data_IF_330311143599
#
_entry.id   IF_330311143599
#
_cell.length_a   1.000
_cell.length_b   1.000
_cell.length_c   1.000
_cell.angle_alpha   90.00
_cell.angle_beta   90.00
_cell.angle_gamma   90.00
#
_symmetry.space_group_name_H-M   'P 1'
#
loop_
_entity.id
_entity.type
_entity.pdbx_description
1 polymer ?
#
# COMPACT_ATOMS: atom_id res chain seq x y z
N UNK A 1 33.57 -2.67 2.20
CA UNK A 1 33.02 -3.93 1.04
C UNK A 1 31.65 -4.27 1.48
N UNK A 2 30.47 -3.13 0.87
CA UNK A 2 29.18 -3.93 0.84
C UNK A 2 29.02 -5.13 0.42
N UNK A 3 28.82 -6.35 -0.03
CA UNK A 3 28.55 -7.53 -0.49
C UNK A 3 27.25 -7.26 -1.25
N UNK A 4 27.42 -7.26 -2.73
CA UNK A 4 26.06 -7.20 -3.68
C UNK A 4 25.29 -8.39 -3.00
N UNK A 5 23.91 -7.72 -2.64
CA UNK A 5 23.10 -8.82 -2.27
C UNK A 5 23.11 -9.88 -3.68
N UNK A 6 22.52 -10.80 -3.29
CA UNK A 6 22.43 -11.94 -4.13
C UNK A 6 21.47 -11.86 -5.59
N UNK A 7 21.98 -12.25 -6.42
CA UNK A 7 20.76 -11.69 -8.08
C UNK A 7 19.98 -12.06 -8.37
N UNK A 8 19.35 -13.09 -7.58
CA UNK A 8 17.84 -13.73 -7.49
C UNK A 8 17.04 -12.92 -7.25
N UNK A 9 17.38 -11.68 -6.30
CA UNK A 9 16.39 -10.69 -4.96
C UNK A 9 16.02 -9.71 -5.68
N UNK A 10 17.40 -9.16 -6.56
CA UNK A 10 16.96 -7.76 -7.10
C UNK A 10 15.99 -7.79 -8.74
N UNK A 11 15.04 -8.72 -8.66
CA UNK A 11 14.33 -8.79 -9.79
C UNK A 11 12.97 -8.50 -8.93
N UNK A 12 12.56 -8.92 -8.07
CA UNK A 12 11.31 -8.26 -7.31
C UNK A 12 11.22 -7.29 -6.63
N UNK A 13 11.76 -6.39 -6.63
CA UNK A 13 11.90 -4.90 -5.87
C UNK A 13 11.79 -4.01 -6.57
N UNK A 14 11.22 -3.67 -8.03
CA UNK A 14 11.41 -2.91 -8.86
C UNK A 14 10.32 -1.80 -8.33
N UNK A 15 9.70 -2.01 -7.39
CA UNK A 15 8.63 -0.88 -6.44
C UNK A 15 9.07 -0.12 -5.82
N UNK A 16 10.41 -0.57 -5.35
CA UNK A 16 10.46 0.02 -4.09
C UNK A 16 11.44 0.96 -3.98
N UNK A 17 11.85 1.49 -5.40
CA UNK A 17 12.49 2.60 -5.79
C UNK A 17 12.15 4.08 -6.15
N UNK A 18 10.78 4.31 -6.15
CA UNK A 18 9.87 5.50 -6.85
C UNK A 18 9.25 6.73 -5.51
N UNK A 19 9.49 6.81 -4.34
CA UNK A 19 8.89 7.40 -4.06
C UNK A 19 9.47 9.27 -4.06
N UNK A 20 10.52 9.38 -5.04
CA UNK A 20 10.95 10.45 -4.95
C UNK A 20 10.24 11.47 -6.65
N UNK A 21 9.73 10.84 -7.44
CA UNK A 21 9.44 11.28 -8.89
C UNK A 21 8.55 11.26 -9.16
N UNK A 22 7.76 12.86 -8.92
CA UNK A 22 6.25 12.73 -8.92
C UNK A 22 5.48 12.81 -10.52
N UNK A 23 6.25 12.07 -11.54
CA UNK A 23 5.88 11.66 -12.55
C UNK A 23 6.64 10.39 -13.49
N UNK A 24 6.90 9.51 -12.16
CA UNK A 24 7.61 8.62 -12.48
C UNK A 24 7.34 7.32 -13.17
N UNK A 25 6.07 6.97 -13.29
CA UNK A 25 5.94 5.81 -13.68
C UNK A 25 6.06 4.80 -14.97
N UNK A 26 6.73 5.88 -15.67
CA UNK A 26 7.49 5.59 -16.75
C UNK A 26 9.00 5.33 -16.63
N UNK A 27 9.25 6.66 -15.96
CA UNK A 27 10.69 6.92 -16.25
C UNK A 27 11.54 5.82 -15.11
N UNK A 28 10.52 5.49 -14.29
CA UNK A 28 11.45 4.83 -13.11
C UNK A 28 11.70 3.30 -13.80
N UNK A 29 10.88 2.64 -14.43
CA UNK A 29 11.20 1.62 -14.77
C UNK A 29 12.54 1.38 -16.12
N UNK A 30 12.43 2.51 -17.22
CA UNK A 30 13.86 2.93 -17.42
C UNK A 30 14.88 2.29 -16.76
N UNK A 31 15.06 3.22 -15.67
CA UNK A 31 16.29 2.97 -14.71
C UNK A 31 16.41 1.82 -14.12
N UNK A 32 15.28 1.06 -14.06
CA UNK A 32 15.09 -0.30 -13.05
C UNK A 32 15.64 -1.04 -14.37
N UNK A 33 15.02 -0.80 -15.47
CA UNK A 33 15.62 -1.94 -16.69
C UNK A 33 17.55 -1.77 -16.78
N UNK A 34 17.74 -0.27 -17.24
CA UNK A 34 19.16 -0.48 -17.10
C UNK A 34 20.44 -0.85 -15.67
N UNK A 35 19.52 -0.90 -15.21
CA UNK A 35 19.95 -0.96 -13.36
C UNK A 35 20.03 -2.76 -14.15
N UNK A 36 19.20 -3.52 -14.16
CA UNK A 36 19.21 -4.74 -13.98
C UNK A 36 20.21 -5.47 -15.02
N UNK A 37 20.13 -4.66 -16.04
CA UNK A 37 21.04 -5.01 -17.22
C UNK A 37 22.63 -4.58 -16.95
N UNK A 38 22.86 -3.50 -16.51
CA UNK A 38 24.29 -3.48 -15.71
C UNK A 38 24.28 -4.57 -14.80
N UNK A 39 23.59 -5.47 -13.90
CA UNK A 39 24.06 -6.20 -13.24
C UNK A 39 23.98 -7.61 -14.15
N UNK A 40 23.95 -7.94 -15.50
CA UNK A 40 23.85 -8.64 -16.02
C UNK A 40 22.74 -10.02 -16.25
N UNK A 41 21.69 -9.41 -15.55
CA UNK A 41 20.21 -9.78 -15.99
C UNK A 41 20.00 -9.93 -17.46
N UNK A 42 19.66 -11.06 -18.20
CA UNK A 42 19.28 -11.26 -19.14
C UNK A 42 17.83 -11.52 -19.85
N UNK A 43 16.96 -12.21 -18.45
CA UNK A 43 15.85 -12.49 -18.61
C UNK A 43 15.41 -12.20 -17.62
N UNK A 44 14.20 -12.58 -17.44
CA UNK A 44 12.52 -11.97 -16.26
C UNK A 44 11.61 -13.07 -16.06
N UNK A 45 11.86 -14.21 -15.19
CA UNK A 45 10.62 -15.09 -15.41
C UNK A 45 9.67 -14.63 -14.99
N UNK A 46 9.20 -13.81 -13.56
CA UNK A 46 8.19 -13.20 -12.76
C UNK A 46 7.79 -11.71 -13.10
N UNK A 47 7.31 -11.39 -13.19
CA UNK A 47 6.61 -9.98 -12.52
C UNK A 47 5.35 -10.15 -11.31
N UNK A 48 5.90 -9.70 -10.19
CA UNK A 48 4.73 -10.18 -9.14
C UNK A 48 4.22 -8.47 -8.39
N UNK A 49 3.33 -8.66 -8.55
CA UNK A 49 2.68 -7.14 -7.74
C UNK A 49 2.30 -7.69 -6.78
N UNK A 50 2.35 -7.02 -5.69
CA UNK A 50 3.11 -7.16 -4.40
C UNK A 50 1.08 -6.55 -4.24
N UNK A 51 0.51 -5.45 -5.20
CA UNK A 51 -0.77 -4.90 -5.23
C UNK A 51 -1.07 -3.88 -6.43
N UNK A 52 -2.30 -3.19 -6.83
CA UNK A 52 -2.81 -2.70 -7.98
C UNK A 52 -2.58 -1.34 -7.92
N UNK A 53 -1.88 -0.73 -6.96
CA UNK A 53 -1.32 0.33 -6.92
C UNK A 53 -0.86 0.85 -8.62
N UNK A 54 -1.38 2.13 -9.09
CA UNK A 54 -0.41 2.80 -10.17
C UNK A 54 1.14 2.57 -10.31
N UNK A 55 1.35 3.40 -9.05
CA UNK A 55 3.23 3.02 -8.76
C UNK A 55 3.43 2.04 -9.21
N UNK A 56 2.77 0.68 -8.55
CA UNK A 56 3.47 -0.68 -8.22
C UNK A 56 3.26 -1.63 -9.88
N UNK A 57 2.58 -1.45 -11.04
CA UNK A 57 2.15 -1.72 -11.97
C UNK A 57 2.46 -1.25 -13.27
N UNK A 58 2.07 0.02 -13.71
CA UNK A 58 2.03 0.98 -15.11
C UNK A 58 3.92 0.29 -15.54
N UNK A 59 4.79 0.20 -14.81
CA UNK A 59 6.28 -0.36 -15.69
C UNK A 59 6.28 -1.40 -16.07
N UNK A 60 5.59 -2.55 -16.01
CA UNK A 60 5.55 -3.72 -16.28
C UNK A 60 5.59 -4.17 -17.76
N UNK A 61 5.10 -3.18 -18.91
CA UNK A 61 4.87 -3.49 -19.90
C UNK A 61 6.55 -3.18 -20.11
N UNK A 62 6.83 -1.89 -20.04
CA UNK A 62 8.17 -1.63 -19.91
C UNK A 62 9.29 -2.61 -19.79
N UNK A 63 9.08 -3.16 -18.91
CA UNK A 63 9.94 -4.11 -18.31
C UNK A 63 9.94 -5.56 -18.72
N UNK A 64 8.73 -6.42 -19.20
CA UNK A 64 8.35 -7.47 -19.75
C UNK A 64 9.06 -6.89 -21.40
N UNK A 65 8.55 -6.32 -21.97
CA UNK A 65 9.67 -5.45 -23.33
C UNK A 65 10.81 -5.38 -23.21
N UNK A 66 11.50 -5.17 -22.33
CA UNK A 66 13.03 -4.85 -22.39
C UNK A 66 14.20 -6.21 -22.18
N UNK A 67 13.07 -7.41 -21.75
CA UNK A 67 14.16 -8.62 -21.86
C UNK A 67 14.01 -9.52 -22.58
N UNK A 68 14.39 -10.77 -23.03
CA UNK A 68 14.38 -11.55 -23.77
C UNK A 68 13.55 -12.81 -22.86
N UNK A 69 12.53 -13.68 -23.58
CA UNK A 69 11.88 -15.08 -23.13
C UNK A 69 10.78 -14.25 -22.70
N UNK A 70 9.65 -15.46 -22.20
CA UNK A 70 9.03 -15.33 -21.51
C UNK A 70 8.61 -14.79 -20.05
N UNK A 71 7.68 -13.52 -20.14
CA UNK A 71 7.30 -13.30 -18.75
C UNK A 71 6.41 -13.58 -17.60
N UNK A 72 5.79 -14.32 -16.81
CA UNK A 72 4.45 -14.33 -16.33
C UNK A 72 4.49 -13.04 -15.15
N UNK A 73 3.08 -12.13 -15.36
CA UNK A 73 2.68 -11.71 -14.25
C UNK A 73 2.06 -12.33 -13.12
N UNK A 74 1.89 -12.38 -11.64
CA UNK A 74 1.54 -12.48 -10.99
C UNK A 74 1.02 -12.15 -10.35
N UNK A 75 -0.46 -12.15 -10.03
CA UNK A 75 -0.38 -11.11 -8.57
C UNK A 75 -1.71 -11.79 -7.96
N UNK A 76 -2.43 -11.20 -6.73
CA UNK A 76 -3.82 -11.75 -6.01
C UNK A 76 -5.04 -11.52 -7.14
N UNK A 77 -6.01 -12.62 -6.95
CA UNK A 77 -6.57 -11.95 -8.19
C UNK A 77 -7.63 -10.89 -8.27
N UNK A 78 -7.70 -10.19 -7.08
CA UNK A 78 -8.45 -9.05 -6.97
C UNK A 78 -7.67 -8.03 -7.51
N UNK A 79 -6.42 -7.69 -7.98
CA UNK A 79 -5.54 -6.99 -9.14
C UNK A 79 -6.09 -6.66 -10.25
N UNK A 80 -6.98 -7.51 -10.74
CA UNK A 80 -7.67 -7.65 -11.62
C UNK A 80 -9.00 -7.03 -11.59
N UNK A 81 -10.02 -6.79 -10.83
CA UNK A 81 -11.17 -6.25 -10.59
C UNK A 81 -10.82 -4.61 -9.91
N UNK A 82 -9.55 -4.48 -9.40
CA UNK A 82 -8.61 -3.44 -9.35
C UNK A 82 -9.02 -2.81 -10.69
N UNK A 83 -7.63 -3.22 -11.57
CA UNK A 83 -7.49 -2.71 -12.74
C UNK A 83 -9.19 -2.20 -13.52
N UNK A 84 -9.92 -2.83 -13.44
CA UNK A 84 -11.39 -2.46 -14.29
C UNK A 84 -12.24 -1.69 -13.33
N UNK A 85 -11.99 -1.80 -11.92
CA UNK A 85 -12.64 -0.18 -11.37
C UNK A 85 -11.68 1.08 -11.80
N UNK A 86 -10.50 1.13 -11.90
CA UNK A 86 -10.16 2.22 -12.68
C UNK A 86 -9.98 2.03 -13.53
N UNK A 87 -10.23 1.62 -14.95
CA UNK A 87 -10.71 2.02 -16.40
C UNK A 87 -12.56 2.61 -15.80
N UNK A 88 -13.09 2.11 -14.98
CA UNK A 88 -14.31 3.12 -14.83
C UNK A 88 -14.11 4.26 -14.59
N UNK A 89 -13.20 4.60 -13.34
CA UNK A 89 -13.20 5.76 -12.46
C UNK A 89 -12.03 6.37 -12.97
N UNK A 90 -11.19 6.55 -14.40
CA UNK A 90 -10.56 6.75 -15.10
C UNK A 90 -10.38 8.25 -14.70
N UNK A 91 -10.78 9.29 -14.74
CA UNK A 91 -11.51 10.82 -14.79
C UNK A 91 -11.04 11.33 -13.50
N UNK A 92 -12.51 10.75 -12.44
CA UNK A 92 -12.19 10.69 -11.30
C UNK A 92 -11.04 10.74 -10.53
N UNK A 93 -10.56 9.70 -10.67
CA UNK A 93 -8.66 9.18 -10.34
C UNK A 93 -7.94 10.52 -11.12
N UNK A 94 -7.84 10.86 -11.98
CA UNK A 94 -6.96 11.83 -12.70
C UNK A 94 -7.45 13.34 -11.94
N UNK A 95 -8.27 13.39 -11.33
CA UNK A 95 -9.05 14.95 -10.80
C UNK A 95 -8.28 14.68 -9.58
N UNK A 96 -8.65 13.73 -8.75
CA UNK A 96 -8.06 13.43 -7.35
C UNK A 96 -6.92 12.99 -7.44
N UNK A 97 -5.53 12.76 -8.32
CA UNK A 97 -3.85 12.65 -8.34
C UNK A 97 -3.55 14.21 -8.94
N UNK A 98 -4.27 14.95 -10.14
CA UNK A 98 -4.49 16.47 -9.55
C UNK A 98 -4.23 17.37 -8.50
N UNK A 99 -5.10 17.24 -8.00
CA UNK A 99 -5.59 17.96 -6.47
C UNK A 99 -4.37 17.70 -5.32
N UNK A 100 -4.60 15.73 -5.39
CA UNK A 100 -3.60 15.95 -4.57
C UNK A 100 -1.95 15.63 -4.59
N UNK A 101 -1.32 15.61 -5.85
CA UNK A 101 0.03 15.95 -6.14
C UNK A 101 0.56 17.39 -6.86
N UNK A 102 -0.63 18.55 -7.00
CA UNK A 102 -0.33 19.61 -7.65
C UNK A 102 0.06 19.33 -9.01
N UNK A 103 -0.45 18.60 -9.84
CA UNK A 103 -0.15 17.94 -11.17
C UNK A 103 -1.19 19.30 -12.20
N UNK A 104 -0.70 19.74 -13.48
CA UNK A 104 -0.99 20.63 -14.21
C UNK A 104 -2.12 20.15 -15.00
N UNK A 105 -2.38 18.81 -14.83
CA UNK A 105 -4.00 18.14 -15.40
C UNK A 105 -4.18 17.29 -15.10
N UNK A 106 -5.26 16.64 -15.07
CA UNK A 106 -5.79 15.25 -14.33
C UNK A 106 -5.38 14.38 -15.39
N UNK A 107 -4.46 13.34 -14.98
CA UNK A 107 -3.70 12.16 -15.26
C UNK A 107 -3.67 11.00 -14.52
N UNK A 108 -4.10 9.69 -15.29
CA UNK A 108 -4.20 8.78 -14.78
C UNK A 108 -4.08 7.46 -15.35
N UNK A 109 -3.55 6.54 -15.35
CA UNK A 109 -3.15 4.94 -16.52
C UNK A 109 -4.83 5.06 -16.97
N UNK A 110 -4.97 4.29 -17.76
CA UNK A 110 -6.46 3.39 -18.69
C UNK A 110 -6.11 2.07 -19.05
N UNK A 111 -4.29 2.14 -19.55
CA UNK A 111 -3.90 0.60 -19.75
C UNK A 111 -3.26 -0.04 -18.59
N UNK A 112 -3.05 -1.87 -18.58
CA UNK A 112 -2.67 -2.22 -17.79
C UNK A 112 -2.23 -3.32 -17.93
N UNK A 113 -1.11 -3.82 -17.45
CA UNK A 113 -0.71 -5.40 -18.03
C UNK A 113 -1.64 -6.46 -16.60
N UNK A 114 -2.46 -7.39 -17.52
CA UNK A 114 -3.17 -7.72 -16.43
C UNK A 114 -2.32 -9.61 -16.49
N UNK A 115 -2.68 -9.74 -14.74
CA UNK A 115 -1.80 -10.89 -14.46
C UNK A 115 -2.25 -12.56 -15.15
N UNK A 116 -0.96 -12.93 -15.51
CA UNK A 116 -1.07 -14.27 -16.53
C UNK A 116 -1.68 -15.69 -15.13
N UNK A 117 -1.14 -15.35 -14.42
CA UNK A 117 -1.19 -15.95 -12.70
C UNK A 117 -1.73 -15.37 -11.98
N UNK A 118 -3.25 -15.82 -11.39
CA UNK A 118 -3.78 -15.36 -9.90
C UNK A 118 -4.11 -16.40 -8.80
N UNK A 119 -3.79 -15.90 -7.82
CA UNK A 119 -4.17 -16.90 -6.68
C UNK A 119 -5.25 -16.10 -5.48
N UNK A 120 -5.66 -16.91 -4.50
CA UNK A 120 -6.66 -16.35 -3.50
C UNK A 120 -5.95 -16.14 -2.32
N UNK A 121 -5.06 -16.87 -1.68
CA UNK A 121 -4.98 -16.88 -0.36
C UNK A 121 -3.43 -16.34 -0.17
N UNK A 122 -2.28 -17.89 -0.23
CA UNK A 122 -1.14 -18.19 -1.24
C UNK A 122 -0.77 -18.88 -2.37
N UNK A 123 0.21 -18.59 -2.83
CA UNK A 123 0.95 -19.02 -3.87
C UNK A 123 2.33 -19.75 -3.87
N UNK A 124 3.13 -20.67 -4.04
CA UNK A 124 4.49 -21.27 -3.81
C UNK A 124 5.17 -20.83 -5.28
N UNK A 125 6.44 -20.04 -5.28
CA UNK A 125 6.89 -20.00 -6.45
C UNK A 125 8.34 -20.38 -6.17
N UNK A 126 8.96 -21.93 -6.80
CA UNK A 126 10.14 -22.91 -7.04
C UNK A 126 10.53 -22.03 -7.81
N UNK A 127 11.90 -21.09 -6.99
CA UNK A 127 12.58 -20.13 -8.35
C UNK A 127 14.35 -20.22 -7.95
N UNK A 128 14.83 -21.21 -8.85
CA UNK A 128 16.22 -21.80 -8.66
C UNK A 128 16.21 -22.65 -7.40
N UNK A 129 17.03 -21.88 -6.09
CA UNK A 129 17.56 -23.19 -4.69
C UNK A 129 16.40 -22.05 -3.90
N UNK A 130 15.52 -21.11 -4.18
CA UNK A 130 14.41 -19.98 -3.44
C UNK A 130 12.96 -20.80 -3.38
N UNK A 131 12.61 -20.93 -2.59
CA UNK A 131 10.74 -20.83 -2.51
C UNK A 131 10.36 -19.70 -2.00
N UNK A 132 9.93 -18.58 -2.96
CA UNK A 132 8.79 -17.42 -2.79
C UNK A 132 7.33 -17.67 -2.23
N UNK A 133 7.34 -17.72 -0.96
CA UNK A 133 5.53 -17.53 -0.85
C UNK A 133 5.09 -16.31 -0.89
N UNK A 134 3.91 -16.12 -1.35
CA UNK A 134 3.53 -14.94 -2.16
C UNK A 134 1.82 -15.39 -0.93
N UNK A 135 1.87 -14.33 -0.16
CA UNK A 135 0.76 -14.36 0.47
C UNK A 135 -0.05 -12.92 0.80
N UNK A 136 -1.58 -12.76 0.95
CA UNK A 136 -2.30 -12.71 0.79
C UNK A 136 -2.70 -11.81 1.79
N UNK A 137 -2.74 -10.38 2.00
CA UNK A 137 -3.72 -9.39 3.34
C UNK A 137 -4.35 -8.62 2.80
N UNK A 138 -5.33 -8.31 3.73
CA UNK A 138 -5.90 -6.46 3.56
C UNK A 138 -5.25 -5.57 4.39
N UNK A 139 -4.97 -4.52 3.51
CA UNK A 139 -4.13 -3.72 3.94
C UNK A 139 -4.72 -1.87 3.27
N UNK A 140 -3.48 -1.45 2.62
CA UNK A 140 -4.04 -0.29 2.09
C UNK A 140 -4.73 -0.75 1.08
N UNK A 141 -4.86 -1.72 0.53
CA UNK A 141 -5.60 -2.64 -1.00
C UNK A 141 -6.63 -3.59 -0.40
N UNK A 142 -7.10 -4.28 -0.90
CA UNK A 142 -8.03 -5.97 -0.78
C UNK A 142 -7.46 -6.77 -1.52
N UNK A 143 -6.34 -6.58 -2.23
CA UNK A 143 -5.69 -6.98 -3.18
C UNK A 143 -3.96 -7.32 -2.85
N UNK A 144 -3.37 -6.89 -1.54
CA UNK A 144 -2.43 -6.64 -1.50
C UNK A 144 -1.59 -8.48 -0.80
N UNK A 145 -0.72 -8.55 -1.60
CA UNK A 145 0.32 -8.86 -1.17
C UNK A 145 1.89 -8.83 -0.44
N UNK A 146 2.41 -9.54 0.18
CA UNK A 146 3.77 -10.07 1.04
C UNK A 146 4.55 -11.31 -0.15
N UNK A 147 5.39 -10.95 0.05
CA UNK A 147 6.64 -11.91 -0.65
C UNK A 147 7.77 -12.42 0.33
N UNK A 148 7.62 -13.80 0.87
CA UNK A 148 8.73 -14.29 1.38
C UNK A 148 9.97 -14.90 0.97
N UNK A 149 11.02 -15.06 1.06
CA UNK A 149 12.07 -15.57 0.40
C UNK A 149 12.54 -16.27 1.71
N UNK A 150 12.97 -17.54 1.36
CA UNK A 150 13.61 -18.43 2.60
C UNK A 150 15.12 -18.25 2.56
N UNK A 151 15.39 -18.44 1.25
CA UNK A 151 16.73 -18.39 0.83
C UNK A 151 17.67 -17.26 1.29
N UNK A 152 16.79 -16.02 0.71
CA UNK A 152 17.27 -14.94 1.33
C UNK A 152 17.12 -14.10 2.85
N UNK A 153 16.00 -15.28 3.17
CA UNK A 153 15.84 -14.32 4.35
C UNK A 153 15.35 -13.12 4.33
N UNK A 154 14.45 -13.24 3.47
CA UNK A 154 14.08 -11.43 3.04
C UNK A 154 12.26 -11.51 2.73
N UNK A 155 11.80 -10.31 3.48
CA UNK A 155 10.10 -10.07 3.37
C UNK A 155 10.32 -8.72 2.07
N UNK A 156 9.72 -8.76 0.75
CA UNK A 156 8.89 -7.91 0.11
C UNK A 156 7.33 -7.46 0.75
N UNK A 157 7.48 -6.42 1.43
CA UNK A 157 6.17 -6.21 2.00
C UNK A 157 5.01 -4.94 1.05
N UNK A 158 5.77 -4.65 -0.23
CA UNK A 158 4.95 -3.61 -0.50
C UNK A 158 4.40 -2.90 0.27
N UNK A 159 3.59 -1.81 0.08
CA UNK A 159 2.84 -0.91 1.20
C UNK A 159 2.36 -1.53 2.07
N UNK A 160 2.63 -2.58 2.84
CA UNK A 160 2.21 -2.61 4.23
C UNK A 160 3.79 -2.40 4.77
N UNK A 161 4.53 -1.93 4.52
CA UNK A 161 5.58 -1.22 5.34
C UNK A 161 5.99 0.33 3.99
N UNK A 162 5.87 1.63 5.10
CA UNK A 162 6.30 2.64 3.64
C UNK A 162 6.69 3.89 4.60
N UNK A 163 7.87 3.59 6.06
CA UNK A 163 8.44 4.53 6.58
C UNK A 163 7.34 5.70 6.76
N UNK A 164 6.05 5.65 7.60
CA UNK A 164 5.00 6.30 7.68
C UNK A 164 3.88 5.94 8.37
N UNK A 165 3.23 6.50 9.18
CA UNK A 165 1.89 6.02 9.63
C UNK A 165 1.17 5.50 8.05
N UNK A 166 1.01 3.96 8.70
CA UNK A 166 0.31 3.68 7.39
C UNK A 166 -0.98 4.35 6.61
N UNK A 167 -1.25 4.44 5.26
CA UNK A 167 -1.81 5.05 4.53
C UNK A 167 -3.46 4.65 4.81
N UNK A 168 -3.81 4.44 5.60
CA UNK A 168 -4.73 3.00 5.70
C UNK A 168 -6.59 3.94 5.91
N UNK A 169 -6.48 5.60 5.90
CA UNK A 169 -7.19 6.49 5.97
C UNK A 169 -7.70 7.54 4.95
N UNK A 170 -7.18 7.39 3.83
CA UNK A 170 -7.07 8.86 2.76
C UNK A 170 -8.79 8.27 2.26
N UNK A 171 -9.03 9.87 2.60
CA UNK A 171 -10.33 10.23 2.56
C UNK A 171 -10.80 10.27 0.68
N UNK A 172 -9.80 10.34 0.42
CA UNK A 172 -10.12 10.22 -1.44
C UNK A 172 -9.88 8.67 -2.04
N UNK A 173 -9.60 7.87 -1.16
CA UNK A 173 -9.76 6.40 -1.62
C UNK A 173 -10.64 5.54 -1.19
N UNK A 174 -10.79 4.94 -1.86
CA UNK A 174 -11.21 3.14 -1.75
C UNK A 174 -11.43 3.22 -0.13
N UNK A 175 -12.01 2.44 1.05
CA UNK A 175 -11.91 1.66 2.00
C UNK A 175 -10.34 0.97 1.63
N UNK A 176 -10.29 1.24 3.32
CA UNK A 176 -8.83 1.02 3.45
C UNK A 176 -9.04 -0.39 5.02
N UNK A 177 -8.24 -1.11 5.47
CA UNK A 177 -8.53 -2.14 6.41
C UNK A 177 -7.32 -1.81 7.60
N UNK A 178 -7.36 -1.21 8.77
CA UNK A 178 -7.01 -0.49 9.45
C UNK A 178 -5.79 -1.69 10.35
N UNK A 179 -7.14 -2.35 11.36
CA UNK A 179 -7.39 -3.63 11.37
C UNK A 179 -6.46 -5.00 11.35
N UNK A 180 -6.93 -5.28 9.80
CA UNK A 180 -6.69 -5.98 9.36
C UNK A 180 -5.02 -5.82 8.43
N UNK A 181 -4.79 -4.89 8.61
CA UNK A 181 -2.96 -4.35 8.19
C UNK A 181 -2.32 -4.60 9.53
N UNK A 182 -2.74 -4.71 10.42
CA UNK A 182 -2.10 -4.68 11.94
C UNK A 182 -1.87 -6.51 12.10
N UNK A 183 -3.03 -6.89 11.72
CA UNK A 183 -2.93 -8.28 11.81
C UNK A 183 -1.64 -8.70 10.77
N UNK A 184 -1.44 -8.16 9.49
CA UNK A 184 -1.09 -8.89 8.56
C UNK A 184 0.47 -8.57 8.93
N UNK A 185 1.01 -7.01 9.77
CA UNK A 185 2.11 -7.17 9.90
C UNK A 185 2.64 -7.47 10.66
N UNK A 186 1.99 -8.18 12.09
CA UNK A 186 1.92 -9.32 13.33
C UNK A 186 2.76 -10.65 12.24
N UNK A 187 2.00 -10.75 11.64
CA UNK A 187 2.39 -11.97 10.76
C UNK A 187 3.51 -12.03 10.21
N UNK A 188 3.43 -11.28 9.25
CA UNK A 188 5.03 -11.02 8.85
C UNK A 188 6.13 -10.76 9.98
N UNK A 189 5.88 -10.50 10.87
CA UNK A 189 6.53 -10.31 12.54
C UNK A 189 7.70 -11.47 12.41
N UNK A 190 6.51 -12.72 12.33
CA UNK A 190 6.79 -13.91 12.86
C UNK A 190 7.59 -14.65 11.68
N UNK A 191 8.35 -14.65 10.67
CA UNK A 191 8.91 -14.91 9.91
C UNK A 191 10.44 -14.72 10.09
N UNK A 192 10.40 -13.64 11.37
CA UNK A 192 11.82 -13.31 11.56
C UNK A 192 13.26 -12.89 11.12
N UNK A 193 12.71 -11.98 9.98
CA UNK A 193 13.51 -12.01 8.57
C UNK A 193 15.05 -11.38 9.11
N UNK A 194 15.43 -11.38 8.18
CA UNK A 194 16.75 -10.78 8.23
C UNK A 194 16.58 -9.22 7.17
N UNK A 195 16.34 -9.00 6.10
CA UNK A 195 15.84 -7.95 5.35
C UNK A 195 14.45 -7.85 5.16
N UNK A 196 13.92 -6.77 5.06
CA UNK A 196 12.52 -6.29 4.81
C UNK A 196 12.77 -5.16 3.80
N UNK A 197 12.07 -5.45 2.29
CA UNK A 197 12.07 -4.71 1.43
C UNK A 197 10.16 -4.00 1.49
N UNK A 198 10.28 -2.65 1.56
CA UNK A 198 9.02 -2.02 1.76
C UNK A 198 8.73 -1.50 0.08
N UNK A 199 7.91 -1.45 0.16
CA UNK A 199 6.94 -0.75 -0.61
C UNK A 199 7.27 0.79 -1.20
N UNK A 200 7.90 1.70 0.00
CA UNK A 200 8.56 2.98 -0.20
C UNK A 200 9.73 3.05 0.88
N UNK A 201 10.77 3.46 0.50
CA UNK A 201 11.68 4.37 1.33
C UNK A 201 13.03 2.96 1.42
N UNK A 202 13.78 2.90 1.83
CA UNK A 202 15.10 2.14 2.20
C UNK A 202 15.14 0.97 2.29
N UNK A 203 15.85 -0.04 2.21
CA UNK A 203 15.87 -1.70 3.14
C UNK A 203 16.44 -1.64 4.05
N UNK A 204 15.65 -1.88 4.71
CA UNK A 204 15.66 -2.48 6.64
C UNK A 204 16.62 -3.80 6.64
N UNK A 205 17.67 -3.93 7.25
CA UNK A 205 18.68 -5.02 7.59
C UNK A 205 18.45 -5.07 9.24
N UNK A 206 18.63 -6.58 9.39
CA UNK A 206 18.67 -7.48 11.17
C UNK A 206 17.52 -7.36 11.37
N UNK A 207 16.85 -8.87 11.80
CA UNK A 207 16.44 -9.22 12.65
C UNK A 207 15.19 -8.55 13.35
N UNK A 208 15.59 -8.34 14.50
CA UNK A 208 15.71 -7.42 15.49
C UNK A 208 14.89 -6.57 15.46
N UNK A 209 15.45 -5.65 14.58
CA UNK A 209 14.98 -4.18 13.36
C UNK A 209 13.41 -4.46 12.87
N UNK A 210 14.04 -5.63 12.17
CA UNK A 210 12.54 -5.73 11.29
C UNK A 210 11.26 -5.61 12.21
N UNK A 211 11.72 -7.12 12.67
CA UNK A 211 10.68 -7.44 13.41
C UNK A 211 9.69 -6.41 14.59
N UNK A 212 10.83 -5.47 15.27
CA UNK A 212 10.52 -4.34 16.01
C UNK A 212 9.94 -3.10 15.44
N UNK A 213 9.99 -3.27 13.97
CA UNK A 213 9.71 -2.17 13.23
C UNK A 213 8.13 -2.25 12.46
N UNK A 214 7.66 -3.64 12.33
CA UNK A 214 6.69 -4.58 12.09
C UNK A 214 5.58 -4.69 12.84
N UNK A 215 5.84 -4.96 14.26
CA UNK A 215 5.16 -5.10 15.46
C UNK A 215 4.76 -3.74 15.94
N UNK A 216 5.99 -2.94 16.18
CA UNK A 216 5.33 -1.51 16.30
C UNK A 216 4.52 -0.42 15.02
N UNK A 217 4.14 -1.32 13.64
CA UNK A 217 3.19 -0.74 13.12
C UNK A 217 1.79 -1.30 13.28
N UNK A 218 2.11 -2.59 13.91
CA UNK A 218 0.91 -3.74 13.77
C UNK A 218 0.33 -3.13 15.25
N UNK A 219 1.17 -2.98 16.02
CA UNK A 219 0.36 -2.37 17.42
C UNK A 219 -0.41 -0.95 17.49
N UNK A 220 0.25 -0.12 16.79
CA UNK A 220 -0.48 0.96 16.89
C UNK A 220 -1.84 1.15 15.64
N UNK A 221 -1.71 0.61 14.51
CA UNK A 221 -3.16 -0.18 14.07
C UNK A 221 -4.06 -0.72 14.43
N UNK A 222 -3.99 -2.23 15.16
CA UNK A 222 -4.60 -2.47 16.40
C UNK A 222 -5.10 -1.58 17.14
N UNK A 223 -4.59 -0.87 17.96
CA UNK A 223 -5.08 -0.53 19.45
C UNK A 223 -5.77 0.62 18.23
N UNK A 224 -5.22 1.50 17.23
CA UNK A 224 -6.57 1.89 16.55
C UNK A 224 -7.66 1.85 16.47
N UNK A 225 -7.97 0.28 16.11
CA UNK A 225 -8.99 -0.06 15.58
C UNK A 225 -9.74 -0.56 16.55
N UNK A 226 -9.27 -1.07 17.77
CA UNK A 226 -9.75 -1.51 19.10
C UNK A 226 -10.56 -0.24 19.97
N UNK A 227 -9.50 0.71 20.08
CA UNK A 227 -10.70 1.98 20.52
C UNK A 227 -11.27 2.55 19.53
N UNK A 228 -11.43 2.91 18.75
CA UNK A 228 -12.25 2.96 17.91
C UNK A 228 -13.97 2.62 17.97
N UNK A 229 -13.52 1.15 17.72
CA UNK A 229 -14.44 0.32 18.01
C UNK A 229 -15.23 0.10 19.48
N UNK A 230 -14.53 0.38 20.78
CA UNK A 230 -14.62 0.09 22.03
C UNK A 230 -15.64 1.63 21.85
N UNK A 231 -15.44 2.81 21.40
CA UNK A 231 -16.18 4.23 21.75
C UNK A 231 -17.64 3.89 20.72
N UNK A 232 -17.19 3.39 19.51
CA UNK A 232 -18.47 2.94 18.82
C UNK A 232 -19.55 2.02 19.60
N UNK A 233 -19.23 1.18 20.17
CA UNK A 233 -19.85 0.22 21.10
C UNK A 233 -20.36 0.89 22.45
N UNK A 234 -19.97 1.83 22.82
CA UNK A 234 -20.61 3.03 23.92
C UNK A 234 -21.39 4.21 23.52
N UNK A 235 -21.94 4.14 21.91
CA UNK A 235 -22.69 5.06 21.45
C UNK A 235 -21.84 6.65 21.07
N UNK A 236 -20.85 6.37 20.84
CA UNK A 236 -20.34 7.80 20.47
C UNK A 236 -20.45 8.07 18.96
N UNK A 237 -20.76 8.67 18.67
CA UNK A 237 -20.47 9.50 17.40
C UNK A 237 -19.17 9.78 16.73
N UNK A 238 -19.46 10.09 15.37
CA UNK A 238 -17.61 10.32 14.93
C UNK A 238 -16.96 10.96 15.21
N UNK A 239 -17.42 12.13 15.48
CA UNK A 239 -16.96 13.55 15.74
C UNK A 239 -16.74 13.27 17.44
N UNK A 240 -16.87 12.77 18.31
CA UNK A 240 -17.20 12.75 19.60
C UNK A 240 -15.81 11.44 19.75
N UNK A 241 -15.44 10.51 18.90
CA UNK A 241 -14.57 9.99 19.11
C UNK A 241 -13.36 10.34 18.40
N UNK A 242 -12.91 10.90 17.58
CA UNK A 242 -12.24 12.23 17.23
C UNK A 242 -11.60 13.21 18.11
N UNK A 243 -12.29 13.72 18.78
CA UNK A 243 -11.86 14.43 19.53
C UNK A 243 -11.34 13.77 21.03
N UNK A 244 -11.85 12.54 21.40
CA UNK A 244 -11.87 12.15 22.87
C UNK A 244 -10.34 11.07 22.40
N UNK A 245 -10.06 10.70 21.37
CA UNK A 245 -9.40 9.55 20.83
C UNK A 245 -7.80 9.88 21.07
N UNK A 246 -6.76 9.81 22.17
CA UNK A 246 -5.71 10.79 21.66
C UNK A 246 -4.59 9.72 21.21
N UNK A 247 -3.65 9.46 20.49
CA UNK A 247 -2.86 8.51 20.09
C UNK A 247 -1.66 8.67 21.43
N UNK A 248 -1.43 7.25 21.81
CA UNK A 248 -0.22 7.01 23.22
C UNK A 248 1.12 7.58 22.45
N UNK A 249 1.89 8.48 23.28
CA UNK A 249 3.14 8.62 22.51
C UNK A 249 4.23 7.42 22.75
N UNK A 250 3.82 5.82 23.50
CA UNK A 250 4.30 4.92 22.78
C UNK A 250 4.43 4.64 21.09
N UNK A 251 3.58 5.33 20.60
CA UNK A 251 3.55 5.19 18.77
C UNK A 251 4.24 6.22 18.12
N UNK A 252 4.89 6.96 18.89
CA UNK A 252 5.33 8.52 18.33
C UNK A 252 7.01 8.09 18.02
N UNK A 253 6.87 7.14 17.06
CA UNK A 253 8.08 6.51 16.51
C UNK A 253 8.37 7.50 15.16
N UNK A 254 9.99 7.74 14.37
CA UNK A 254 9.84 8.35 13.29
C UNK A 254 9.95 7.80 12.05
N UNK A 255 9.66 6.68 11.86
CA UNK A 255 8.69 5.56 11.35
C UNK A 255 7.27 5.42 11.57
N UNK A 256 6.88 6.13 12.27
CA UNK A 256 5.02 6.26 12.16
C UNK A 256 5.02 7.70 12.17
N UNK A 257 5.47 8.92 11.32
CA UNK A 257 5.05 9.98 11.80
C UNK A 257 3.94 10.04 10.64
N UNK A 258 2.94 10.95 10.83
CA UNK A 258 2.02 11.72 9.85
C UNK A 258 2.39 12.35 8.47
N UNK A 259 2.81 11.42 7.53
CA UNK A 259 3.38 12.68 6.19
C UNK A 259 2.40 12.60 5.43
N UNK A 260 1.80 11.65 5.30
CA UNK A 260 1.28 10.76 4.08
C UNK A 260 -0.44 10.32 4.61
N UNK A 261 -0.63 10.10 5.72
CA UNK A 261 -1.96 10.05 6.28
C UNK A 261 -2.40 10.62 7.96
N UNK A 262 -3.09 10.69 8.18
CA UNK A 262 -3.46 11.56 9.46
C UNK A 262 -4.03 10.42 10.74
N UNK A 263 -3.91 10.66 11.79
CA UNK A 263 -4.60 9.14 12.70
C UNK A 263 -6.28 9.81 12.95
N UNK A 264 -6.30 10.75 12.32
CA UNK A 264 -8.19 10.94 12.43
C UNK A 264 -8.60 10.60 11.27
N UNK A 265 -8.22 10.29 10.10
CA UNK A 265 -8.57 9.65 8.62
C UNK A 265 -8.40 8.16 9.14
N UNK A 266 -7.58 7.33 10.12
CA UNK A 266 -7.42 6.28 10.32
C UNK A 266 -8.95 5.93 11.24
N UNK A 267 -8.93 7.05 11.92
CA UNK A 267 -10.53 6.83 12.71
C UNK A 267 -11.87 6.73 11.98
N UNK A 268 -11.85 7.28 10.36
CA UNK A 268 -12.35 7.16 9.95
C UNK A 268 -12.78 6.43 9.27
N UNK A 269 -11.39 5.74 8.67
CA UNK A 269 -11.61 4.30 8.19
C UNK A 269 -12.05 3.14 9.04
N UNK A 270 -11.51 2.71 10.24
CA UNK A 270 -12.43 1.97 11.36
C UNK A 270 -13.93 2.48 11.29
N UNK A 271 -14.30 3.29 11.43
CA UNK A 271 -15.98 4.38 11.25
C UNK A 271 -16.71 3.86 10.46
N UNK A 272 -15.86 4.28 8.77
CA UNK A 272 -16.69 3.15 7.98
C UNK A 272 -16.69 1.67 7.64
N UNK A 273 -15.62 1.14 8.04
CA UNK A 273 -15.32 -0.32 7.41
C UNK A 273 -16.49 -0.87 8.54
N UNK A 274 -17.01 -0.27 9.97
CA UNK A 274 -17.64 -0.89 10.78
C UNK A 274 -19.42 -0.47 11.15
N UNK A 275 -19.59 1.13 10.91
CA UNK A 275 -20.46 2.13 10.82
C UNK A 275 -20.80 2.25 9.53
N UNK A 276 -20.14 2.54 8.81
CA UNK A 276 -21.10 2.71 7.55
C UNK A 276 -20.63 4.41 7.04
N UNK A 277 -21.04 5.30 6.26
CA UNK A 277 -20.42 6.42 6.25
C UNK A 277 -21.87 7.90 7.01
N UNK A 278 -22.17 6.91 7.77
CA UNK A 278 -23.25 8.22 7.96
C UNK A 278 -22.36 8.69 9.86
N UNK A 279 -21.67 10.16 9.99
CA UNK A 279 -20.89 10.25 11.13
C UNK A 279 -21.76 10.63 12.77
N UNK A 280 -23.06 10.47 12.57
CA UNK A 280 -23.60 10.69 13.45
C UNK A 280 -24.42 12.35 13.62
N UNK A 281 -23.72 12.80 12.92
CA UNK A 281 -24.43 14.57 12.08
C UNK A 281 -26.08 14.40 11.54
N UNK A 282 -26.91 14.99 11.69
CA UNK A 282 -28.23 14.71 11.12
C UNK A 282 -28.15 15.99 9.73
N UNK A 283 -27.35 16.94 9.98
CA UNK A 283 -26.93 17.97 9.12
C UNK A 283 -26.52 17.58 7.48
N UNK A 284 -25.33 16.43 7.93
CA UNK A 284 -24.66 15.90 6.61
C UNK A 284 -25.42 14.53 6.18
N UNK A 285 -26.55 14.36 6.80
CA UNK A 285 -27.41 13.38 5.76
C UNK A 285 -28.02 13.47 4.62
N UNK A 286 -28.37 15.15 4.80
CA UNK A 286 -28.91 15.84 3.82
C UNK A 286 -28.63 17.34 3.84
N UNK A 287 -27.24 17.43 2.75
CA UNK A 287 -26.54 18.81 3.44
C UNK A 287 -27.19 19.79 2.21
N UNK A 288 -27.66 20.91 2.43
CA UNK A 288 -28.65 22.32 1.72
C UNK A 288 -27.11 22.21 0.44
N UNK A 289 -27.78 23.06 -0.14
CA UNK A 289 -27.00 23.67 -0.97
C UNK A 289 -26.02 24.63 -0.75
N UNK A 290 -24.78 24.59 -1.39
CA UNK A 290 -23.71 25.12 -1.45
C UNK A 290 -24.13 26.89 -1.66
N UNK A 291 -25.02 27.25 -2.14
CA UNK A 291 -25.50 28.39 -2.44
C UNK A 291 -26.35 29.40 -0.99
N UNK A 292 -27.29 28.20 -0.68
CA UNK A 292 -28.09 28.21 0.60
C UNK A 292 -27.23 28.17 1.70
N UNK A 293 -26.16 27.89 2.01
CA UNK A 293 -25.05 27.53 3.53
C UNK A 293 -24.59 29.09 3.00
N UNK A 294 -23.95 29.41 1.37
CA UNK A 294 -23.76 30.78 1.15
C UNK A 294 -23.85 32.11 2.04
N UNK A 295 -25.37 32.01 1.53
CA UNK A 295 -26.14 32.97 1.61
C UNK A 295 -26.52 33.21 3.60
N UNK A 296 -26.25 31.64 4.21
CA UNK A 296 -26.62 32.25 5.55
C UNK A 296 -25.21 32.58 6.18
N UNK A 297 -24.28 32.44 5.67
CA UNK A 297 -22.46 33.11 5.97
C UNK A 297 -22.83 34.89 5.57
N UNK A 298 -23.62 35.47 4.92
CA UNK A 298 -23.49 36.56 4.35
C UNK A 298 -24.35 37.71 5.02
N UNK A 299 -25.81 37.20 5.70
CA UNK A 299 -26.72 37.70 6.47
C UNK A 299 -26.13 37.62 8.24
#
# INVERSE_FOLDING_TARGET
MIRRPPRSTQGVSSAASDVYKRQGMGVSSIQVVEKLKEWGISNIDYVIYTHGHVDHVTGTEYITNSFEGETNVIAHKNVTKRFDRYKKTTGYNGIINQRQFGLPSPVFPNDFIYPDITYSDEYEIEFNDSILTLTHGKGETDDATYIYSNKEDALFTGDFFIWSLPNAGNPSKAQRYVGFWGEVLKKMSEYNSEYLFPGHGPLIKGKKTVKELLLDTSNCLLWIEENVLNLMNKGYSLREIQSELVLPEEFFKPYLVSAYDDFSFLINSVWRQYGGWYSGTPSELKPPKLEDIGRTYID
#
